data_IF_053472550222
#
_entry.id   IF_053472550222
#
_cell.length_a   1.000
_cell.length_b   1.000
_cell.length_c   1.000
_cell.angle_alpha   90.00
_cell.angle_beta   90.00
_cell.angle_gamma   90.00
#
_symmetry.space_group_name_H-M   'P 1'
#
loop_
_entity.id
_entity.type
_entity.pdbx_description
1 polymer ?
#
# COMPACT_ATOMS: atom_id res chain seq x y z
N UNK A 1 5.91 12.26 7.82
CA UNK A 1 5.49 11.22 7.48
C UNK A 1 5.17 10.47 8.12
N UNK A 2 4.14 9.50 7.66
CA UNK A 2 3.69 8.84 9.14
C UNK A 2 3.81 7.38 8.95
N UNK A 3 5.46 6.87 9.04
CA UNK A 3 6.14 5.80 8.74
C UNK A 3 5.40 4.90 9.75
N UNK A 4 5.13 5.19 10.89
CA UNK A 4 4.12 4.44 11.94
C UNK A 4 3.10 3.35 10.92
N UNK A 5 2.36 4.48 10.22
CA UNK A 5 0.68 3.99 9.60
C UNK A 5 1.80 2.81 8.62
N UNK A 6 2.06 3.16 8.37
CA UNK A 6 2.64 2.43 6.46
C UNK A 6 3.47 1.10 7.61
N UNK A 7 3.79 1.20 8.65
CA UNK A 7 4.35 -0.18 9.60
C UNK A 7 3.65 -0.94 9.87
N UNK A 8 2.65 -0.05 10.43
CA UNK A 8 1.59 -1.00 11.70
C UNK A 8 0.29 -2.08 10.39
N UNK A 9 0.16 -1.26 9.03
CA UNK A 9 -0.36 -1.33 8.14
C UNK A 9 0.05 -3.10 7.38
N UNK A 10 1.46 -2.77 6.87
CA UNK A 10 1.77 -3.73 6.17
C UNK A 10 2.61 -5.21 6.88
N UNK A 11 2.72 -4.57 8.19
CA UNK A 11 3.34 -5.89 9.18
C UNK A 11 2.14 -6.41 9.66
N UNK A 12 0.96 -5.98 10.30
CA UNK A 12 -0.44 -6.71 10.14
C UNK A 12 -0.53 -7.27 9.12
N UNK A 13 -0.63 -6.89 7.74
CA UNK A 13 -1.42 -8.02 6.90
C UNK A 13 -0.07 -8.81 6.67
N UNK A 14 0.85 -8.76 6.50
CA UNK A 14 2.03 -10.12 6.05
C UNK A 14 1.99 -11.05 7.91
N UNK A 15 2.10 -10.82 8.96
CA UNK A 15 1.24 -11.41 10.22
C UNK A 15 0.24 -11.51 9.61
N UNK A 16 -0.81 -11.52 9.14
CA UNK A 16 -2.52 -12.41 8.83
C UNK A 16 -2.43 -13.62 7.76
N UNK A 17 -1.26 -12.52 6.93
CA UNK A 17 -1.39 -13.64 5.67
C UNK A 17 -0.30 -15.08 6.05
N UNK A 18 0.38 -14.74 6.95
CA UNK A 18 1.46 -15.48 6.96
C UNK A 18 1.21 -16.46 8.41
N UNK A 19 0.04 -16.50 9.12
CA UNK A 19 -0.80 -17.35 10.04
C UNK A 19 -2.00 -17.92 9.10
N UNK A 20 -2.32 -17.91 8.28
CA UNK A 20 -3.35 -18.11 7.28
C UNK A 20 -4.77 -17.70 7.43
N UNK A 21 -4.65 -16.37 7.90
CA UNK A 21 -6.26 -15.69 8.39
C UNK A 21 -6.53 -15.27 7.35
N UNK A 22 -5.60 -14.86 6.40
CA UNK A 22 -6.14 -14.28 4.86
C UNK A 22 -6.26 -15.46 4.00
N UNK A 23 -7.28 -16.11 3.17
CA UNK A 23 -7.38 -16.47 2.71
C UNK A 23 -7.09 -16.23 1.13
N UNK A 24 -5.72 -16.62 0.33
CA UNK A 24 -5.51 -15.40 -0.66
C UNK A 24 -6.02 -16.04 -1.89
N UNK A 25 -6.60 -17.16 -1.59
CA UNK A 25 -7.59 -18.06 -2.91
C UNK A 25 -8.75 -17.74 -2.67
N UNK A 26 -9.22 -17.16 -1.91
CA UNK A 26 -10.90 -16.31 -2.20
C UNK A 26 -10.98 -14.93 -2.11
N UNK A 27 -11.48 -15.03 -2.90
CA UNK A 27 -12.18 -12.99 -3.05
C UNK A 27 -12.27 -12.54 -1.49
N UNK A 28 -12.25 -12.43 -0.43
CA UNK A 28 -12.47 -12.31 0.96
C UNK A 28 -10.81 -11.58 1.20
N UNK A 29 -9.74 -12.57 0.96
CA UNK A 29 -8.39 -12.08 1.02
C UNK A 29 -8.05 -11.05 0.42
N UNK A 30 -8.19 -10.70 -0.73
CA UNK A 30 -7.77 -9.47 -1.40
C UNK A 30 -8.96 -8.36 -0.98
N UNK A 31 -10.19 -8.48 -0.40
CA UNK A 31 -10.76 -7.17 0.01
C UNK A 31 -10.09 -7.17 1.45
N UNK A 32 -9.82 -8.05 2.19
CA UNK A 32 -9.11 -7.41 3.35
C UNK A 32 -7.90 -6.82 3.05
N UNK A 33 -6.88 -7.01 2.07
CA UNK A 33 -5.46 -6.45 2.17
C UNK A 33 -5.99 -5.15 1.41
N UNK A 34 -6.74 -5.10 0.31
CA UNK A 34 -7.36 -4.18 0.07
C UNK A 34 -7.70 -2.61 0.98
N UNK A 35 -8.70 -3.07 1.86
CA UNK A 35 -9.58 -2.57 3.20
C UNK A 35 -8.46 -1.76 3.86
N UNK A 36 -7.50 -2.71 3.84
CA UNK A 36 -6.71 -2.28 5.30
C UNK A 36 -5.48 -1.30 4.33
N UNK A 37 -5.00 -1.76 3.31
CA UNK A 37 -4.63 -0.67 2.46
C UNK A 37 -5.01 0.73 2.34
N UNK A 38 -6.41 0.86 2.16
CA UNK A 38 -7.36 1.71 2.04
C UNK A 38 -7.50 2.57 3.29
N UNK A 39 -7.69 1.67 4.45
CA UNK A 39 -8.01 2.82 5.50
C UNK A 39 -6.03 3.47 6.21
N UNK A 40 -5.38 2.57 5.40
CA UNK A 40 -3.93 2.99 5.75
C UNK A 40 -3.73 4.55 5.05
N UNK A 41 -4.43 4.57 3.61
CA UNK A 41 -3.96 5.66 3.11
C UNK A 41 -5.05 6.93 3.64
N UNK A 42 -6.30 6.31 3.91
CA UNK A 42 -7.11 7.31 4.61
C UNK A 42 -6.28 8.33 5.96
N UNK A 43 -5.79 7.35 7.04
CA UNK A 43 -5.07 7.48 8.13
C UNK A 43 -4.20 8.54 8.01
N UNK A 44 -3.19 7.66 6.66
CA UNK A 44 -2.64 9.13 6.32
C UNK A 44 -2.80 10.36 5.99
N UNK A 45 -3.75 10.50 5.27
CA UNK A 45 -4.65 11.64 4.70
C UNK A 45 -5.09 12.64 5.88
N UNK A 46 -5.79 12.02 7.01
CA UNK A 46 -6.31 12.44 8.40
C UNK A 46 -5.31 12.79 8.61
N UNK A 47 -4.18 12.49 9.35
CA UNK A 47 -2.54 12.64 10.06
C UNK A 47 -2.54 13.39 9.27
N UNK A 48 -2.05 14.05 8.61
CA UNK A 48 -1.47 14.93 7.45
C UNK A 48 -2.29 16.37 7.29
N UNK A 49 -3.90 16.35 7.20
CA UNK A 49 -4.68 16.99 7.31
C UNK A 49 -4.34 17.92 8.95
N UNK A 50 -4.72 17.22 9.37
CA UNK A 50 -4.59 17.22 10.84
C UNK A 50 -3.21 18.29 11.89
N UNK A 51 -2.19 17.67 11.05
CA UNK A 51 -0.57 18.23 11.63
C UNK A 51 -0.62 19.54 10.90
N UNK A 52 -1.09 19.25 9.66
CA UNK A 52 -0.78 20.95 8.88
C UNK A 52 -2.34 21.90 9.04
N UNK A 53 -3.00 21.86 10.27
CA UNK A 53 -4.02 22.30 10.34
C UNK A 53 -5.02 22.96 9.38
N UNK A 54 -5.54 22.29 8.75
CA UNK A 54 -6.28 22.14 7.49
C UNK A 54 -7.45 22.45 7.45
N UNK A 55 -8.23 23.47 6.83
CA UNK A 55 -9.31 24.25 6.39
C UNK A 55 -10.40 22.83 6.53
N UNK A 56 -11.54 22.93 6.54
CA UNK A 56 -12.49 21.58 5.55
C UNK A 56 -12.27 21.51 4.27
N UNK A 57 -12.16 22.38 3.05
CA UNK A 57 -11.54 22.38 2.09
C UNK A 57 -10.40 21.74 1.47
N UNK A 58 -9.54 22.03 2.94
CA UNK A 58 -7.74 21.41 2.50
C UNK A 58 -8.17 19.53 3.06
N UNK A 59 -8.91 19.82 4.03
CA UNK A 59 -8.86 18.23 4.43
C UNK A 59 -9.59 17.34 3.09
N UNK A 60 -10.49 17.57 2.54
CA UNK A 60 -11.34 17.38 1.60
C UNK A 60 -10.16 16.71 0.77
N UNK A 61 -9.43 18.16 0.14
CA UNK A 61 -8.72 17.93 -0.84
C UNK A 61 -7.18 17.00 -0.74
N UNK A 62 -7.31 16.64 0.78
CA UNK A 62 -6.18 15.63 1.66
C UNK A 62 -6.34 14.52 0.96
N UNK A 63 -7.73 13.79 0.96
CA UNK A 63 -8.12 12.28 1.16
C UNK A 63 -8.26 12.31 -0.17
N UNK A 64 -8.46 13.15 -1.36
CA UNK A 64 -8.60 12.78 -2.48
C UNK A 64 -7.48 12.42 -3.06
N UNK A 65 -6.40 13.47 -2.96
CA UNK A 65 -4.77 13.36 -3.65
C UNK A 65 -4.52 12.55 -3.23
N UNK A 66 -4.57 11.95 -1.29
CA UNK A 66 -4.02 10.81 -0.65
C UNK A 66 -4.86 9.18 -1.61
N UNK A 67 -5.82 9.61 -2.03
CA UNK A 67 -6.66 8.40 -2.54
C UNK A 67 -6.05 7.95 -3.80
N UNK A 68 -6.15 8.92 -5.14
CA UNK A 68 -5.77 9.21 -6.44
C UNK A 68 -3.83 8.85 -6.28
N UNK A 69 -3.17 9.08 -5.15
CA UNK A 69 -1.62 8.57 -5.11
C UNK A 69 -1.50 7.14 -4.93
N UNK A 70 -2.47 6.51 -4.07
CA UNK A 70 -2.39 5.43 -3.47
C UNK A 70 -2.92 4.52 -4.69
N UNK A 71 -3.87 4.32 -5.45
CA UNK A 71 -4.15 3.81 -6.57
C UNK A 71 -3.63 3.93 -7.55
N UNK A 72 -2.85 5.45 -8.49
CA UNK A 72 -1.97 5.71 -8.95
C UNK A 72 -0.74 4.48 -8.86
N UNK A 73 -0.47 4.49 -7.50
CA UNK A 73 1.19 3.62 -7.16
C UNK A 73 0.88 2.22 -6.90
N UNK A 74 -0.72 1.89 -6.57
CA UNK A 74 -1.16 0.73 -6.61
C UNK A 74 -1.27 0.08 -8.40
N UNK A 75 -1.64 0.76 -9.02
CA UNK A 75 -1.71 0.34 -10.65
C UNK A 75 -0.43 -0.09 -11.03
N UNK A 76 0.59 0.94 -10.94
CA UNK A 76 1.81 0.87 -11.66
C UNK A 76 3.04 -0.13 -10.65
N UNK A 77 2.92 0.25 -9.58
CA UNK A 77 3.94 -0.23 -8.75
C UNK A 77 3.60 -2.08 -8.80
N UNK A 78 2.58 -2.59 -9.33
CA UNK A 78 2.60 -3.95 -9.45
C UNK A 78 3.96 -4.52 -10.24
N UNK A 79 3.82 -3.97 -11.66
CA UNK A 79 4.88 -3.98 -12.01
C UNK A 79 6.73 -3.95 -11.64
N UNK A 80 6.61 -2.87 -11.26
CA UNK A 80 8.01 -2.59 -10.28
C UNK A 80 8.33 -3.16 -9.56
N UNK A 81 7.34 -4.00 -8.51
CA UNK A 81 7.73 -5.12 -7.23
C UNK A 81 8.16 -6.61 -7.76
N UNK A 82 7.09 -6.48 -8.84
CA UNK A 82 6.67 -8.42 -9.54
C UNK A 82 7.94 -8.95 -10.33
N UNK A 83 8.27 -7.81 -11.22
CA UNK A 83 9.07 -8.36 -12.31
C UNK A 83 10.75 -8.57 -11.68
N UNK A 84 11.14 -7.72 -10.67
CA UNK A 84 12.43 -7.70 -10.02
C UNK A 84 13.20 -9.09 -9.43
N UNK A 85 11.67 -9.38 -8.12
CA UNK A 85 11.50 -10.20 -7.75
C UNK A 85 11.34 -11.69 -8.24
N UNK A 86 10.72 -11.83 -9.38
CA UNK A 86 10.53 -12.58 -10.57
C UNK A 86 11.90 -13.38 -10.68
N UNK A 87 12.95 -12.29 -11.20
CA UNK A 87 13.88 -12.36 -11.87
C UNK A 87 14.73 -12.82 -10.75
N UNK A 88 14.84 -12.71 -9.68
CA UNK A 88 15.42 -12.97 -8.24
C UNK A 88 15.10 -14.06 -7.83
N UNK A 89 13.80 -14.78 -7.79
CA UNK A 89 13.07 -15.73 -7.36
C UNK A 89 13.67 -16.92 -8.55
N UNK A 90 14.59 -16.60 -9.39
CA UNK A 90 15.17 -18.13 -10.37
C UNK A 90 14.25 -18.24 -11.93
N UNK A 91 13.21 -17.17 -12.07
CA UNK A 91 12.56 -17.38 -13.43
C UNK A 91 11.88 -18.21 -13.77
N UNK A 92 12.12 -19.41 -12.68
CA UNK A 92 10.88 -20.91 -13.32
C UNK A 92 9.45 -20.34 -12.71
N UNK A 93 9.32 -19.25 -12.20
CA UNK A 93 7.42 -19.03 -11.80
C UNK A 93 7.02 -17.97 -12.70
N UNK A 94 5.91 -18.30 -13.47
CA UNK A 94 4.80 -17.84 -13.96
C UNK A 94 4.46 -16.39 -13.22
N UNK A 95 4.11 -16.86 -12.19
CA UNK A 95 3.52 -15.33 -11.37
C UNK A 95 4.09 -15.40 -9.66
N UNK A 96 3.88 -14.38 -8.72
CA UNK A 96 4.51 -13.82 -7.88
C UNK A 96 3.58 -15.03 -7.00
N UNK A 97 2.24 -15.22 -7.00
CA UNK A 97 1.71 -16.21 -6.46
C UNK A 97 1.92 -17.87 -6.82
N UNK A 98 2.14 -18.32 -7.64
CA UNK A 98 3.04 -19.48 -7.98
C UNK A 98 4.77 -19.76 -7.25
N UNK A 99 5.09 -18.43 -7.38
CA UNK A 99 6.36 -18.87 -6.36
C UNK A 99 6.20 -19.04 -5.25
N UNK A 100 4.78 -18.42 -4.15
CA UNK A 100 4.44 -18.55 -3.28
C UNK A 100 5.40 -18.56 -2.22
N UNK A 101 5.46 -19.03 -0.53
CA UNK A 101 5.76 -18.78 0.37
C UNK A 101 6.15 -17.50 1.00
N UNK A 102 7.81 -17.18 0.95
CA UNK A 102 8.18 -15.78 1.65
C UNK A 102 8.42 -14.61 0.48
N UNK A 103 8.29 -15.34 -0.87
CA UNK A 103 8.71 -14.01 -1.94
C UNK A 103 7.17 -13.82 -1.93
N UNK A 104 6.24 -14.60 -2.00
CA UNK A 104 4.91 -13.98 -1.79
C UNK A 104 4.67 -12.73 -0.88
N UNK A 105 4.89 -13.20 0.89
CA UNK A 105 4.82 -12.31 1.88
C UNK A 105 5.96 -11.15 1.26
N UNK A 106 6.88 -11.02 0.79
CA UNK A 106 7.52 -10.20 0.32
C UNK A 106 7.25 -9.10 -0.36
N UNK A 107 6.68 -9.74 -1.92
CA UNK A 107 6.14 -8.95 -2.54
C UNK A 107 4.93 -8.28 -2.71
N UNK A 108 3.89 -9.04 -1.39
CA UNK A 108 2.72 -8.00 -0.85
C UNK A 108 3.05 -6.93 0.17
N UNK A 109 4.28 -7.51 0.89
CA UNK A 109 4.48 -6.33 1.74
C UNK A 109 5.30 -5.16 1.02
N UNK A 110 5.86 -4.87 -0.10
CA UNK A 110 6.58 -4.11 -0.93
C UNK A 110 5.48 -3.29 -1.73
N UNK A 111 4.10 -3.82 -2.53
CA UNK A 111 3.52 -3.68 -3.61
C UNK A 111 2.36 -2.39 -2.02
N UNK A 112 2.07 -2.93 -0.87
CA UNK A 112 1.64 -2.29 0.42
C UNK A 112 2.40 -0.87 0.19
N UNK A 113 3.76 -1.13 0.52
CA UNK A 113 4.40 0.20 0.98
C UNK A 113 4.57 0.73 -0.51
N UNK A 114 4.30 0.46 -1.26
CA UNK A 114 4.39 1.37 -3.18
C UNK A 114 3.25 1.93 -3.02
N UNK A 115 1.92 1.59 -2.59
CA UNK A 115 0.52 2.04 -2.59
C UNK A 115 0.58 3.50 -1.88
N UNK A 116 1.34 2.77 -0.19
CA UNK A 116 0.78 4.09 0.81
C UNK A 116 2.16 5.28 0.50
N UNK A 117 3.27 4.58 -0.13
CA UNK A 117 4.19 5.77 -0.98
C UNK A 117 3.19 7.06 -1.87
N UNK A 118 3.07 6.04 -2.73
CA UNK A 118 1.96 6.85 -3.83
C UNK A 118 1.16 7.83 -3.07
N UNK A 119 0.57 7.29 -1.86
CA UNK A 119 -0.41 8.36 -1.06
C UNK A 119 0.42 9.71 -0.42
N UNK A 120 1.52 9.18 0.05
CA UNK A 120 2.05 9.89 0.80
C UNK A 120 3.01 10.92 0.01
N UNK A 121 3.41 10.55 -0.90
CA UNK A 121 4.49 11.36 -2.49
C UNK A 121 3.15 12.29 -3.11
N UNK A 122 2.23 12.06 -3.73
CA UNK A 122 0.73 12.46 -3.77
C UNK A 122 0.63 13.68 -2.83
N UNK A 123 0.33 14.11 -1.34
CA UNK A 123 0.37 14.60 -0.79
C UNK A 123 1.08 15.69 -0.52
N UNK A 124 2.88 14.93 -0.31
CA UNK A 124 3.92 15.69 -0.50
C UNK A 124 4.07 16.83 -1.77
N UNK A 125 3.89 16.45 -3.28
CA UNK A 125 3.88 17.24 -4.41
C UNK A 125 2.94 18.60 -4.46
N UNK A 126 1.53 18.05 -3.47
CA UNK A 126 0.46 19.47 -3.30
C UNK A 126 1.31 20.44 -2.25
N UNK A 127 1.63 19.68 -1.37
CA UNK A 127 2.50 20.43 -0.02
C UNK A 127 3.42 21.26 -0.46
N UNK A 128 4.51 20.83 -1.63
CA UNK A 128 5.77 21.38 -2.09
C UNK A 128 5.21 22.98 -2.73
N UNK A 129 3.89 22.79 -2.62
CA UNK A 129 3.57 24.58 -3.43
C UNK A 129 2.81 25.62 -2.82
N UNK A 130 2.49 25.10 -1.22
CA UNK A 130 1.91 26.07 -0.54
C UNK A 130 2.57 26.28 0.68
#
# INVERSE_FOLDING_TARGET
MPYIIVQIAVIGIVVLQMTGTIPMDAVGGGLVIAAATFVAALAIAVHEAWTKKRGVLGWIANIVVSFLGAFFAAQFGGPLVAIPLLMLAGGGSSSLAAAGGGVMSVALALMMVVALAGSSGALWLVNRRR
#
